data_IF_379118041014
#
_entry.id   IF_379118041014
#
_cell.length_a   1.000
_cell.length_b   1.000
_cell.length_c   1.000
_cell.angle_alpha   90.00
_cell.angle_beta   90.00
_cell.angle_gamma   90.00
#
_symmetry.space_group_name_H-M   'P 1'
#
loop_
_entity.id
_entity.type
_entity.pdbx_description
1 polymer ?
#
# COMPACT_ATOMS: atom_id res chain seq x y z
N UNK A 1 -14.89 -12.47 -21.43
CA UNK A 1 -14.95 -12.81 -19.74
C UNK A 1 -16.14 -13.90 -19.78
N UNK A 2 -15.87 -14.93 -18.85
CA UNK A 2 -16.66 -15.83 -18.74
C UNK A 2 -17.69 -15.61 -18.20
N UNK A 3 -18.97 -16.21 -18.24
CA UNK A 3 -20.07 -16.07 -17.66
C UNK A 3 -20.19 -16.78 -16.48
N UNK A 4 -20.22 -16.40 -15.11
CA UNK A 4 -20.16 -17.17 -13.46
C UNK A 4 -21.53 -18.10 -13.25
N UNK A 5 -22.27 -18.45 -14.66
CA UNK A 5 -23.07 -19.25 -14.31
C UNK A 5 -22.91 -20.94 -15.12
N UNK A 6 -22.18 -20.19 -16.17
CA UNK A 6 -22.66 -21.20 -17.06
C UNK A 6 -21.24 -21.11 -17.82
N UNK A 7 -19.86 -21.21 -17.65
CA UNK A 7 -19.14 -21.02 -18.52
C UNK A 7 -18.26 -20.51 -19.88
N UNK A 8 -20.04 -19.82 -20.37
CA UNK A 8 -19.78 -19.25 -21.64
C UNK A 8 -18.83 -18.06 -21.42
N UNK A 9 -18.38 -17.74 -23.37
CA UNK A 9 -17.17 -16.61 -23.33
C UNK A 9 -17.42 -15.87 -23.83
N UNK A 10 -18.75 -15.90 -23.99
CA UNK A 10 -19.51 -14.21 -24.89
C UNK A 10 -20.38 -13.73 -23.96
N UNK A 11 -20.49 -12.31 -23.95
CA UNK A 11 -21.40 -11.77 -23.60
C UNK A 11 -22.05 -10.60 -23.90
N UNK A 12 -22.66 -9.73 -24.43
CA UNK A 12 -23.63 -8.28 -24.56
C UNK A 12 -23.12 -7.39 -23.17
N UNK A 13 -22.93 -6.61 -23.38
CA UNK A 13 -23.04 -5.05 -22.76
C UNK A 13 -24.44 -4.40 -22.87
N UNK A 14 -25.74 -4.74 -22.05
CA UNK A 14 -26.47 -4.15 -21.94
C UNK A 14 -26.67 -2.67 -21.37
N UNK A 15 -25.76 -2.48 -20.05
CA UNK A 15 -25.81 -0.81 -19.74
C UNK A 15 -24.11 -1.05 -18.87
N UNK A 16 -23.74 0.42 -19.09
CA UNK A 16 -22.60 0.87 -18.82
C UNK A 16 -22.97 2.29 -17.74
N UNK A 17 -22.47 2.52 -16.71
CA UNK A 17 -21.90 3.80 -16.18
C UNK A 17 -20.61 3.55 -15.36
N UNK A 18 -20.84 5.35 -15.62
CA UNK A 18 -19.33 5.77 -14.09
C UNK A 18 -19.80 5.49 -12.88
N UNK A 19 -18.64 4.95 -12.41
CA UNK A 19 -18.78 5.36 -10.77
C UNK A 19 -17.77 6.46 -9.91
N UNK A 20 -17.98 6.75 -8.82
CA UNK A 20 -17.72 7.66 -7.95
C UNK A 20 -16.28 7.60 -8.15
N UNK A 21 -15.33 5.69 -8.32
CA UNK A 21 -14.03 5.42 -8.22
C UNK A 21 -13.53 5.32 -8.90
N UNK A 22 -13.89 6.50 -10.48
CA UNK A 22 -13.03 6.25 -11.47
C UNK A 22 -13.23 4.82 -12.11
N UNK A 23 -14.22 3.79 -12.17
CA UNK A 23 -14.05 2.96 -12.48
C UNK A 23 -15.47 2.43 -13.15
N UNK A 24 -15.85 1.78 -14.40
CA UNK A 24 -16.83 1.74 -15.36
C UNK A 24 -17.55 0.42 -15.04
N UNK A 25 -18.84 0.52 -14.37
CA UNK A 25 -19.89 -0.81 -13.98
C UNK A 25 -20.48 -0.88 -15.03
N UNK A 26 -20.13 -2.37 -15.64
CA UNK A 26 -20.72 -2.83 -17.17
C UNK A 26 -22.14 -3.98 -16.41
N UNK A 27 -23.32 -3.52 -17.12
CA UNK A 27 -24.50 -5.28 -16.78
C UNK A 27 -23.78 -5.89 -18.12
N UNK A 28 -23.78 -7.24 -18.25
CA UNK A 28 -23.74 -8.14 -19.10
C UNK A 28 -24.68 -8.85 -18.88
N UNK A 29 -24.99 -9.39 -20.28
CA UNK A 29 -26.13 -10.85 -20.25
C UNK A 29 -24.97 -11.77 -21.35
N UNK A 30 -25.15 -13.11 -20.35
CA UNK A 30 -24.59 -14.12 -21.17
C UNK A 30 -25.36 -14.17 -22.41
N UNK A 31 -24.67 -14.92 -24.03
CA UNK A 31 -25.50 -15.12 -25.22
C UNK A 31 -25.74 -16.63 -25.13
N UNK A 32 -25.22 -17.50 -24.03
CA UNK A 32 -26.01 -18.37 -24.10
C UNK A 32 -26.80 -18.68 -23.06
N UNK A 33 -26.65 -18.76 -22.02
CA UNK A 33 -28.17 -18.66 -20.97
C UNK A 33 -28.83 -17.45 -20.41
N UNK A 34 -28.04 -16.23 -21.16
CA UNK A 34 -29.10 -15.27 -20.79
C UNK A 34 -29.28 -14.41 -19.70
N UNK A 35 -28.59 -15.31 -18.61
CA UNK A 35 -28.44 -14.62 -17.45
C UNK A 35 -27.38 -13.55 -17.20
N UNK A 36 -28.16 -12.01 -16.38
CA UNK A 36 -26.75 -11.19 -16.32
C UNK A 36 -26.44 -10.78 -15.16
N UNK A 37 -25.06 -10.36 -15.45
CA UNK A 37 -24.36 -10.55 -14.36
C UNK A 37 -23.23 -8.99 -14.21
N UNK A 38 -22.86 -8.86 -12.96
CA UNK A 38 -22.12 -6.72 -13.41
C UNK A 38 -20.50 -7.45 -13.30
N UNK A 39 -19.94 -6.27 -14.30
CA UNK A 39 -18.14 -6.61 -14.10
C UNK A 39 -18.15 -5.05 -14.07
N UNK A 40 -16.72 -4.98 -12.97
CA UNK A 40 -16.18 -3.44 -12.96
C UNK A 40 -15.15 -3.20 -13.88
N UNK A 41 -14.70 -2.29 -14.60
CA UNK A 41 -13.61 -2.45 -15.29
C UNK A 41 -12.92 -1.31 -14.45
N UNK A 42 -11.68 -1.17 -13.72
CA UNK A 42 -10.84 -0.43 -13.41
C UNK A 42 -9.74 -0.17 -13.80
N UNK A 43 -9.06 1.00 -13.52
CA UNK A 43 -7.65 1.67 -14.49
C UNK A 43 -6.49 0.26 -13.62
N UNK A 44 -6.12 -0.05 -13.82
CA UNK A 44 -4.97 -1.07 -13.00
C UNK A 44 -3.79 -0.22 -13.02
N UNK A 45 -2.98 0.45 -12.68
CA UNK A 45 -1.99 1.54 -12.51
C UNK A 45 -1.52 1.27 -11.44
N UNK A 46 -1.36 -0.02 -10.78
CA UNK A 46 -0.89 -0.47 -9.42
C UNK A 46 0.59 -0.53 -9.69
N UNK A 47 1.85 -0.18 -9.67
CA UNK A 47 3.10 -0.23 -9.58
C UNK A 47 4.00 -1.55 -8.78
N UNK A 48 4.65 -1.79 -9.44
CA UNK A 48 4.81 -3.36 -8.73
C UNK A 48 6.20 -3.00 -7.61
N UNK A 49 5.82 -3.45 -6.11
CA UNK A 49 7.04 -3.63 -5.19
C UNK A 49 7.88 -4.66 -5.15
N UNK A 50 9.51 -4.29 -5.81
CA UNK A 50 10.13 -5.42 -5.97
C UNK A 50 11.25 -5.29 -4.79
N UNK A 51 11.50 -6.77 -3.70
CA UNK A 51 12.04 -6.90 -3.21
C UNK A 51 13.45 -7.17 -3.64
N UNK A 52 14.69 -6.78 -2.92
CA UNK A 52 15.78 -7.71 -3.49
C UNK A 52 16.07 -9.18 -4.02
N UNK A 53 14.98 -10.05 -3.18
CA UNK A 53 14.80 -11.51 -3.91
C UNK A 53 13.76 -11.98 -4.72
N UNK A 54 13.96 -11.22 -5.61
CA UNK A 54 12.86 -11.18 -7.34
C UNK A 54 11.85 -11.98 -7.36
N UNK A 55 11.04 -11.19 -5.91
CA UNK A 55 9.65 -11.96 -6.09
C UNK A 55 8.97 -10.43 -5.98
N UNK A 56 8.53 -9.58 -7.08
CA UNK A 56 7.53 -8.48 -7.69
C UNK A 56 6.73 -8.91 -7.03
N UNK A 57 5.79 -7.62 -6.45
CA UNK A 57 4.54 -7.89 -5.49
C UNK A 57 3.65 -6.80 -5.91
N UNK A 58 2.11 -6.90 -5.96
CA UNK A 58 1.63 -5.55 -5.93
C UNK A 58 2.02 -4.92 -5.08
N UNK A 59 1.47 -3.48 -5.35
CA UNK A 59 2.01 -1.80 -3.96
C UNK A 59 0.23 -2.02 -3.00
N UNK A 60 -0.66 -2.78 -3.30
CA UNK A 60 -1.80 -2.81 -3.02
C UNK A 60 -1.37 -3.99 -1.99
N UNK A 61 -0.57 -5.66 -2.22
CA UNK A 61 -0.77 -6.44 -1.85
C UNK A 61 0.88 -5.92 -0.17
N UNK A 62 1.63 -5.03 -0.67
CA UNK A 62 2.91 -4.85 0.11
C UNK A 62 2.68 -3.68 1.59
N UNK A 63 1.44 -2.93 0.75
CA UNK A 63 1.25 -1.55 1.83
C UNK A 63 -0.21 -2.36 2.64
N UNK A 64 -0.91 -3.06 1.85
CA UNK A 64 -1.99 -3.59 2.79
C UNK A 64 -2.04 -4.75 3.80
N UNK A 65 -1.13 -5.78 3.12
CA UNK A 65 -1.47 -7.00 3.75
C UNK A 65 0.10 -7.59 3.94
N UNK A 66 1.75 -6.62 3.61
CA UNK A 66 2.73 -6.92 4.18
C UNK A 66 3.51 -6.54 4.99
N UNK A 67 4.76 -6.63 5.14
CA UNK A 67 5.69 -6.67 6.29
C UNK A 67 5.79 -5.28 6.61
N UNK A 68 5.83 -4.13 5.87
CA UNK A 68 5.52 -2.67 6.39
C UNK A 68 4.55 -2.44 6.88
N UNK A 69 3.20 -2.52 6.60
CA UNK A 69 1.81 -2.32 7.36
C UNK A 69 1.81 -3.07 8.92
N UNK A 70 2.23 -4.60 8.86
CA UNK A 70 2.26 -5.31 9.97
C UNK A 70 3.29 -4.61 10.58
N UNK A 71 4.34 -4.53 10.22
CA UNK A 71 6.03 -3.21 10.90
C UNK A 71 5.34 -1.86 11.74
N UNK A 72 4.50 -1.22 10.54
CA UNK A 72 4.09 -0.01 11.27
C UNK A 72 3.09 -0.43 12.35
N UNK A 73 1.84 -0.75 12.33
CA UNK A 73 1.00 -1.40 13.27
C UNK A 73 2.01 -1.40 14.62
N UNK A 74 2.86 -2.64 14.24
CA UNK A 74 3.33 -3.03 15.89
C UNK A 74 4.47 -2.22 16.33
N UNK A 75 4.86 -1.25 15.80
CA UNK A 75 5.98 0.09 16.05
C UNK A 75 4.91 1.32 16.88
N UNK A 76 3.68 1.20 16.73
CA UNK A 76 2.49 1.82 17.02
C UNK A 76 2.07 1.09 18.65
N UNK A 77 2.05 0.09 18.33
CA UNK A 77 0.94 -0.84 19.84
C UNK A 77 1.76 -0.25 21.02
N UNK A 78 0.30 0.11 21.80
CA UNK A 78 0.43 0.88 23.41
C UNK A 78 1.36 2.51 22.88
N UNK A 79 1.07 3.01 21.80
CA UNK A 79 1.39 4.42 21.84
C UNK A 79 0.24 5.12 21.47
N UNK A 80 -0.01 6.14 21.47
CA UNK A 80 -1.24 7.02 21.14
C UNK A 80 -1.31 7.50 20.11
N UNK A 81 -1.45 6.82 19.74
CA UNK A 81 -1.09 7.04 17.18
C UNK A 81 -2.37 6.00 16.92
N UNK A 82 -3.44 7.17 16.46
CA UNK A 82 -5.06 6.55 16.12
C UNK A 82 -4.69 5.28 14.83
N UNK A 83 -5.40 4.88 14.89
CA UNK A 83 -5.77 3.70 13.50
C UNK A 83 -6.05 4.56 12.41
N UNK A 84 -6.73 5.90 12.48
CA UNK A 84 -6.56 6.43 11.46
C UNK A 84 -5.50 7.39 10.92
N UNK A 85 -4.72 7.70 11.74
CA UNK A 85 -2.91 8.14 11.43
C UNK A 85 -2.51 7.26 10.67
N UNK A 86 -2.74 5.73 10.77
CA UNK A 86 -1.58 4.72 10.25
C UNK A 86 -2.02 4.72 8.64
N UNK A 87 -3.78 4.73 8.89
CA UNK A 87 -4.26 4.56 7.33
C UNK A 87 -3.74 6.29 6.86
N UNK A 88 -3.50 7.64 7.14
CA UNK A 88 -3.32 7.90 6.61
C UNK A 88 -2.04 8.36 6.06
N UNK A 89 -0.87 7.77 6.65
CA UNK A 89 0.34 7.36 6.23
C UNK A 89 0.44 6.37 5.13
N UNK A 90 -0.14 5.22 5.58
CA UNK A 90 -0.74 4.54 4.37
C UNK A 90 -0.88 5.14 2.43
N UNK A 91 -2.35 5.42 2.87
CA UNK A 91 -2.56 6.60 1.86
C UNK A 91 -1.81 7.72 1.39
N UNK A 92 -0.85 8.13 2.27
CA UNK A 92 0.12 9.05 1.99
C UNK A 92 0.96 8.19 0.73
N UNK A 93 1.26 6.94 1.49
CA UNK A 93 2.48 6.49 0.65
C UNK A 93 2.00 6.21 -0.88
N UNK A 94 0.51 5.26 -0.83
CA UNK A 94 0.44 4.81 -2.18
C UNK A 94 0.50 6.07 -3.26
N UNK A 95 -0.18 7.31 -2.55
CA UNK A 95 -0.52 8.47 -3.41
C UNK A 95 0.65 9.04 -4.27
N UNK A 96 2.06 9.01 -3.21
CA UNK A 96 3.17 9.45 -3.56
C UNK A 96 4.04 8.22 -4.35
N UNK A 97 3.60 6.82 -4.17
CA UNK A 97 3.89 5.86 -4.96
C UNK A 97 3.40 5.87 -6.56
N UNK A 98 1.94 5.99 -7.10
CA UNK A 98 1.46 6.13 -8.16
C UNK A 98 1.45 7.39 -8.47
N UNK A 99 1.89 8.59 -7.90
CA UNK A 99 2.58 9.93 -8.21
C UNK A 99 3.65 10.13 -9.23
N UNK A 100 4.98 8.63 -8.52
CA UNK A 100 6.60 8.77 -8.82
C UNK A 100 6.54 7.72 -9.86
N UNK A 101 6.09 6.70 -9.46
CA UNK A 101 6.68 5.21 -10.33
C UNK A 101 5.40 4.45 -10.90
N UNK A 102 5.71 4.68 -12.16
CA UNK A 102 4.64 3.83 -13.02
C UNK A 102 5.03 2.59 -13.11
N UNK A 103 6.05 1.71 -12.26
CA UNK A 103 6.31 0.33 -12.88
C UNK A 103 6.49 -0.61 -11.82
N UNK A 104 7.93 0.20 -10.83
CA UNK A 104 8.78 -0.89 -9.66
C UNK A 104 9.17 0.41 -8.70
N UNK A 105 9.17 -0.34 -7.36
CA UNK A 105 9.38 1.06 -6.26
C UNK A 105 10.25 -0.33 -5.55
N UNK A 106 11.46 -0.33 -4.94
CA UNK A 106 12.05 -0.33 -4.11
C UNK A 106 11.54 -0.47 -2.57
N UNK A 107 11.17 -1.86 -2.14
CA UNK A 107 10.64 -1.74 -0.17
C UNK A 107 11.32 -0.66 0.48
N UNK A 108 12.90 -0.53 0.28
CA UNK A 108 13.77 0.52 0.69
C UNK A 108 13.29 2.28 1.11
N UNK A 109 12.54 2.43 -0.39
CA UNK A 109 11.84 3.72 -0.15
C UNK A 109 10.63 3.56 0.30
N UNK A 110 9.86 2.57 0.56
CA UNK A 110 8.67 2.81 1.41
C UNK A 110 8.88 2.56 2.65
N UNK A 111 9.81 1.74 3.23
CA UNK A 111 10.54 2.59 4.40
C UNK A 111 10.90 3.23 4.90
N UNK A 112 11.91 4.14 4.68
CA UNK A 112 11.88 5.59 4.38
C UNK A 112 10.52 6.07 4.75
N UNK A 113 9.99 6.68 3.51
CA UNK A 113 8.50 7.26 3.65
C UNK A 113 8.13 6.93 4.74
N UNK A 114 7.90 5.72 5.19
CA UNK A 114 6.92 5.51 6.56
C UNK A 114 8.20 6.34 8.06
N UNK A 115 9.26 5.92 8.01
CA UNK A 115 10.33 6.09 8.91
C UNK A 115 10.02 8.16 9.31
N UNK A 116 9.93 8.64 7.70
CA UNK A 116 9.92 10.57 7.64
C UNK A 116 8.32 10.84 8.51
N UNK A 117 7.40 9.57 8.10
CA UNK A 117 5.74 10.41 8.72
C UNK A 117 6.25 9.84 10.17
N UNK A 118 6.34 8.55 10.54
CA UNK A 118 6.41 8.24 12.05
C UNK A 118 7.08 9.37 12.98
N UNK A 119 8.53 9.96 12.26
CA UNK A 119 8.76 10.88 12.83
C UNK A 119 7.74 12.70 13.56
N UNK A 120 7.14 12.69 12.60
CA UNK A 120 6.29 13.44 12.90
C UNK A 120 4.95 13.36 13.82
N UNK A 121 4.22 11.74 13.74
CA UNK A 121 3.70 11.68 14.46
C UNK A 121 4.01 10.79 15.53
N UNK A 122 4.65 10.31 16.06
CA UNK A 122 5.73 9.37 17.17
C UNK A 122 7.03 8.52 17.39
N UNK A 123 7.70 9.53 18.07
CA UNK A 123 9.28 9.40 18.23
C UNK A 123 9.70 7.64 18.29
N UNK A 124 8.77 7.45 19.38
CA UNK A 124 8.82 6.32 19.76
C UNK A 124 8.11 4.96 18.78
N UNK A 125 7.12 5.29 18.42
CA UNK A 125 6.90 4.32 17.16
C UNK A 125 7.86 4.42 16.36
N UNK A 126 8.52 5.50 15.72
CA UNK A 126 9.70 5.81 14.52
C UNK A 126 10.93 5.09 15.17
N UNK A 127 11.06 4.94 16.46
CA UNK A 127 12.58 3.88 16.65
C UNK A 127 11.88 2.71 16.43
N UNK A 128 11.08 2.49 16.92
CA UNK A 128 10.96 0.78 17.01
C UNK A 128 11.01 0.33 15.50
N UNK A 129 10.56 1.34 14.71
CA UNK A 129 10.23 0.71 13.25
C UNK A 129 11.62 0.74 12.65
N UNK A 130 12.23 1.55 13.04
CA UNK A 130 14.16 1.52 12.23
C UNK A 130 14.81 0.83 13.06
N UNK A 131 14.63 0.52 14.58
CA UNK A 131 15.53 -0.64 14.94
C UNK A 131 15.02 -1.95 13.96
N UNK A 132 14.16 -2.06 13.65
CA UNK A 132 13.82 -3.70 12.81
C UNK A 132 14.29 -3.30 11.52
N UNK A 133 13.70 -2.07 10.77
CA UNK A 133 13.98 -1.59 9.58
C UNK A 133 15.21 -1.61 8.65
N UNK A 134 16.29 -0.58 9.61
CA UNK A 134 17.55 -0.21 9.12
C UNK A 134 18.44 -1.78 9.62
N UNK A 135 18.04 -2.18 10.26
CA UNK A 135 18.94 -3.70 10.92
C UNK A 135 20.11 -3.01 10.96
N UNK A 136 20.32 -2.44 11.67
CA UNK A 136 21.85 -1.67 12.71
C UNK A 136 22.65 -3.06 13.09
N UNK A 137 23.75 -2.77 12.62
CA UNK A 137 25.00 -3.71 12.68
C UNK A 137 25.50 -3.49 14.00
N UNK A 138 25.31 -1.83 14.86
CA UNK A 138 26.39 -2.33 16.27
C UNK A 138 24.88 -0.84 16.82
N UNK A 139 25.56 -1.09 18.18
CA UNK A 139 24.13 0.00 18.88
C UNK A 139 25.09 1.72 19.01
N UNK A 140 26.30 1.61 18.39
CA UNK A 140 26.82 2.94 18.14
C UNK A 140 26.55 3.52 17.46
N UNK A 141 25.40 2.84 15.91
CA UNK A 141 25.09 2.83 14.66
C UNK A 141 23.68 3.42 14.89
N UNK A 142 23.52 2.80 16.26
CA UNK A 142 21.92 3.05 16.85
C UNK A 142 21.42 4.27 17.70
N UNK A 143 22.43 3.88 18.49
CA UNK A 143 22.46 5.52 19.28
C UNK A 143 22.84 6.76 18.26
N UNK A 144 23.81 6.94 17.24
CA UNK A 144 23.81 8.01 16.69
C UNK A 144 22.79 8.64 15.96
N UNK A 145 21.49 7.31 15.33
CA UNK A 145 20.31 7.99 14.79
C UNK A 145 19.47 8.57 15.83
N UNK A 146 19.73 7.87 17.29
CA UNK A 146 18.62 8.59 18.14
C UNK A 146 19.12 9.98 18.85
N UNK A 147 20.33 9.94 18.52
CA UNK A 147 21.04 11.25 18.90
C UNK A 147 20.86 12.69 17.80
N UNK A 148 20.76 12.13 16.24
CA UNK A 148 19.71 12.91 15.48
C UNK A 148 18.82 13.27 15.83
N UNK A 149 18.19 12.44 15.88
CA UNK A 149 16.15 12.26 16.44
C UNK A 149 15.98 14.02 16.93
N UNK A 150 17.32 14.03 18.47
CA UNK A 150 17.11 14.82 19.36
C UNK A 150 17.53 16.00 18.76
N UNK A 151 18.66 16.49 18.13
CA UNK A 151 18.78 17.57 17.55
C UNK A 151 18.04 17.73 16.35
N UNK A 152 17.36 17.38 16.02
CA UNK A 152 16.75 17.70 14.92
C UNK A 152 15.67 18.62 15.28
N UNK A 153 14.54 18.59 16.76
CA UNK A 153 14.18 19.16 17.48
C UNK A 153 14.42 20.34 18.50
N UNK A 154 15.72 20.64 18.54
CA UNK A 154 16.40 21.71 19.13
C UNK A 154 16.24 22.73 17.78
N UNK A 155 16.02 23.18 17.13
CA UNK A 155 15.72 23.94 15.62
C UNK A 155 14.29 24.00 15.74
#
# INVERSE_FOLDING_TARGET
MQCPYCNYKESKVVDSRHTDSNSIRRRRECESCKKRYTTYETIETTPKVVKKSREAKTIAYVVTECEPKNGLIKSCEKRPVSIDQIESVISYIENQINKNYMTEVETRLIGEMIMDKLKDIDEVSYVRFASVYRQFKDINTFVNELKTILMEKDK
#
